data_IF_140228598551
#
_entry.id   IF_140228598551
#
_cell.length_a   1.000
_cell.length_b   1.000
_cell.length_c   1.000
_cell.angle_alpha   90.00
_cell.angle_beta   90.00
_cell.angle_gamma   90.00
#
_symmetry.space_group_name_H-M   'P 1'
#
loop_
_entity.id
_entity.type
_entity.pdbx_description
1 polymer ?
#
# COMPACT_ATOMS: atom_id res chain seq x y z
N UNK A 1 -0.71 25.95 36.87
CA UNK A 1 -2.19 25.37 36.15
C UNK A 1 -2.04 25.10 35.09
N UNK A 2 -1.94 24.09 34.29
CA UNK A 2 -0.98 24.04 32.79
C UNK A 2 -1.09 22.61 32.33
N UNK A 3 -1.04 22.16 33.32
CA UNK A 3 -0.81 20.63 32.70
C UNK A 3 -1.89 19.25 32.61
N UNK A 4 -3.04 19.68 33.37
CA UNK A 4 -4.22 19.58 33.08
C UNK A 4 -5.23 19.82 31.98
N UNK A 5 -5.04 20.55 31.27
CA UNK A 5 -5.61 20.70 29.71
C UNK A 5 -4.93 19.80 28.58
N UNK A 6 -3.87 19.66 28.16
CA UNK A 6 -3.36 19.27 27.54
C UNK A 6 -2.95 17.55 27.86
N UNK A 7 -3.60 17.00 29.31
CA UNK A 7 -3.11 15.55 29.12
C UNK A 7 -4.89 14.87 29.07
N UNK A 8 -6.04 16.02 29.33
CA UNK A 8 -7.33 15.29 28.67
C UNK A 8 -7.61 15.47 27.29
N UNK A 9 -6.75 16.03 26.37
CA UNK A 9 -7.22 16.67 25.32
C UNK A 9 -6.68 15.93 24.56
N UNK A 10 -5.21 15.17 25.03
CA UNK A 10 -4.65 14.35 24.15
C UNK A 10 -5.56 12.72 24.42
N UNK A 11 -5.69 12.74 25.81
CA UNK A 11 -6.02 11.30 25.94
C UNK A 11 -8.05 10.85 24.90
N UNK A 12 -8.53 12.29 24.91
CA UNK A 12 -9.80 12.33 23.97
C UNK A 12 -9.46 12.22 22.31
N UNK A 13 -8.82 12.58 21.95
CA UNK A 13 -8.10 12.41 20.29
C UNK A 13 -7.46 11.00 20.37
N UNK A 14 -6.61 10.19 21.63
CA UNK A 14 -6.37 8.92 21.19
C UNK A 14 -7.58 7.92 21.08
N UNK A 15 -8.74 8.82 21.99
CA UNK A 15 -10.02 7.49 22.34
C UNK A 15 -10.79 8.06 20.65
N UNK A 16 -10.64 9.07 20.49
CA UNK A 16 -11.58 9.40 18.92
C UNK A 16 -10.26 8.87 17.72
N UNK A 17 -9.49 8.40 17.72
CA UNK A 17 -8.59 7.91 16.54
C UNK A 17 -8.54 6.16 17.15
N UNK A 18 -8.52 5.93 17.85
CA UNK A 18 -8.90 4.18 18.32
C UNK A 18 -10.05 4.09 17.59
N UNK A 19 -11.65 4.82 18.10
CA UNK A 19 -12.84 4.59 17.71
C UNK A 19 -12.79 4.42 16.21
N UNK A 20 -12.58 5.81 15.42
CA UNK A 20 -12.15 5.92 14.22
C UNK A 20 -11.24 4.85 13.48
N UNK A 21 -10.32 4.11 13.88
CA UNK A 21 -9.55 3.35 13.52
C UNK A 21 -10.23 1.97 13.46
N UNK A 22 -10.90 1.79 14.67
CA UNK A 22 -11.39 0.16 15.34
C UNK A 22 -13.19 -0.07 13.55
N UNK A 23 -13.72 1.85 13.67
CA UNK A 23 -14.81 1.44 12.48
C UNK A 23 -14.20 1.18 10.56
N UNK A 24 -12.89 2.27 10.40
CA UNK A 24 -11.92 1.76 9.53
C UNK A 24 -11.80 0.65 9.31
N UNK A 25 -11.51 -0.27 9.97
CA UNK A 25 -11.19 -1.82 10.04
C UNK A 25 -12.18 -2.71 9.99
N UNK A 26 -13.41 -2.53 10.38
CA UNK A 26 -14.60 -3.41 10.34
C UNK A 26 -14.86 -2.91 8.66
N UNK A 27 -15.06 -1.71 8.88
CA UNK A 27 -15.54 -1.44 7.00
C UNK A 27 -14.65 -1.86 6.31
N UNK A 28 -13.63 -2.17 6.40
CA UNK A 28 -12.81 -2.11 5.21
C UNK A 28 -12.81 -4.09 5.75
N UNK A 29 -12.65 -4.51 6.68
CA UNK A 29 -12.69 -6.05 7.01
C UNK A 29 -13.71 -7.01 6.35
N UNK A 30 -15.19 -5.90 6.47
CA UNK A 30 -16.25 -6.60 6.19
C UNK A 30 -16.24 -6.75 4.40
N UNK A 31 -15.82 -5.13 3.94
CA UNK A 31 -15.58 -5.24 2.47
C UNK A 31 -14.79 -6.25 1.52
N UNK A 32 -13.91 -6.38 2.73
CA UNK A 32 -12.82 -7.80 1.89
C UNK A 32 -12.79 -9.01 2.83
N UNK A 33 -13.99 -9.40 3.58
CA UNK A 33 -14.23 -10.47 4.64
C UNK A 33 -14.14 -11.86 3.14
N UNK A 34 -14.40 -11.20 1.62
CA UNK A 34 -14.15 -12.31 0.90
C UNK A 34 -12.84 -12.72 0.10
N UNK A 35 -11.82 -12.30 0.20
CA UNK A 35 -10.71 -12.54 0.81
C UNK A 35 -9.88 -13.29 1.71
N UNK A 36 -10.63 -14.11 2.82
CA UNK A 36 -10.85 -15.15 3.52
C UNK A 36 -10.77 -16.52 2.71
N UNK A 37 -12.17 -16.64 1.89
CA UNK A 37 -12.05 -17.74 1.18
C UNK A 37 -10.71 -17.79 -0.03
N UNK A 38 -9.89 -16.80 0.08
CA UNK A 38 -8.65 -16.74 -0.89
C UNK A 38 -7.37 -17.58 -0.26
N UNK A 39 -7.47 -17.02 1.38
CA UNK A 39 -6.88 -17.17 2.23
C UNK A 39 -5.44 -19.00 1.95
N UNK A 40 -6.70 -19.56 1.93
CA UNK A 40 -6.36 -21.30 1.10
C UNK A 40 -4.88 -21.03 0.12
N UNK A 41 -4.85 -20.07 -0.73
CA UNK A 41 -4.30 -19.66 -2.53
C UNK A 41 -3.32 -18.94 -1.66
N UNK A 42 -3.17 -18.21 -0.94
CA UNK A 42 -2.47 -16.81 -0.62
C UNK A 42 -1.25 -17.51 0.84
N UNK A 43 -2.35 -18.58 1.74
CA UNK A 43 -1.23 -18.51 3.15
C UNK A 43 -0.99 -20.33 2.92
N UNK A 44 -0.73 -20.09 1.74
CA UNK A 44 -0.13 -22.24 1.44
C UNK A 44 0.99 -22.53 2.42
N UNK A 45 0.55 -23.77 3.34
CA UNK A 45 1.55 -24.31 3.73
C UNK A 45 3.10 -24.38 2.74
N UNK A 46 3.15 -24.50 1.61
CA UNK A 46 4.00 -24.43 0.56
C UNK A 46 3.78 -23.73 -0.46
N UNK A 47 4.52 -22.65 -0.41
CA UNK A 47 4.54 -21.64 -1.24
C UNK A 47 5.03 -22.10 -2.83
N UNK A 48 4.02 -22.01 -3.38
CA UNK A 48 4.53 -22.17 -4.66
C UNK A 48 5.78 -21.43 -5.23
N UNK A 49 6.35 -22.10 -6.74
CA UNK A 49 7.40 -21.61 -6.63
C UNK A 49 7.22 -20.14 -7.69
N UNK A 50 8.15 -19.23 -7.34
CA UNK A 50 7.81 -17.67 -7.78
C UNK A 50 8.48 -17.86 -9.37
N UNK A 51 7.22 -17.00 -9.96
CA UNK A 51 7.19 -17.18 -11.56
C UNK A 51 8.28 -16.13 -12.12
N UNK A 52 9.42 -16.73 -12.20
CA UNK A 52 10.50 -15.88 -12.53
C UNK A 52 9.90 -15.12 -14.00
N UNK A 53 10.55 -13.75 -14.61
CA UNK A 53 9.79 -13.15 -15.48
C UNK A 53 9.99 -13.71 -16.91
N UNK A 54 11.06 -14.45 -17.45
CA UNK A 54 11.03 -15.33 -18.54
C UNK A 54 9.96 -16.48 -18.85
N UNK A 55 9.42 -16.92 -17.24
CA UNK A 55 7.58 -18.05 -17.16
C UNK A 55 6.62 -17.22 -17.89
N UNK A 56 6.94 -15.83 -17.31
CA UNK A 56 5.71 -14.75 -17.54
C UNK A 56 5.88 -14.67 -19.39
N UNK A 57 6.93 -14.35 -19.90
CA UNK A 57 7.18 -13.82 -21.10
C UNK A 57 6.39 -15.17 -21.75
N UNK A 58 7.09 -16.42 -21.93
CA UNK A 58 6.29 -17.61 -22.42
C UNK A 58 5.06 -18.19 -22.11
N UNK A 59 4.22 -17.64 -20.95
CA UNK A 59 2.87 -17.42 -20.84
C UNK A 59 2.49 -16.31 -22.06
N UNK A 60 3.13 -15.24 -22.08
CA UNK A 60 1.95 -14.51 -22.64
C UNK A 60 2.24 -14.97 -23.77
N UNK A 61 3.28 -15.35 -24.94
CA UNK A 61 3.48 -16.00 -26.02
C UNK A 61 2.95 -17.35 -26.33
N UNK A 62 2.37 -18.13 -25.34
CA UNK A 62 1.49 -19.36 -25.64
C UNK A 62 0.29 -19.15 -25.21
N UNK A 63 -0.50 -17.98 -24.68
CA UNK A 63 -1.56 -18.01 -24.30
C UNK A 63 -2.46 -16.79 -25.09
N UNK A 64 -3.06 -17.28 -25.99
CA UNK A 64 -3.45 -15.82 -26.61
C UNK A 64 -4.79 -15.10 -26.66
N UNK A 65 -5.45 -16.12 -25.09
CA UNK A 65 -6.85 -15.72 -24.23
C UNK A 65 -6.16 -14.67 -23.17
N UNK A 66 -5.55 -14.98 -22.23
CA UNK A 66 -5.06 -13.96 -21.32
C UNK A 66 -3.61 -13.78 -21.09
N UNK A 67 -2.79 -13.88 -22.41
CA UNK A 67 -1.29 -13.34 -22.70
C UNK A 67 -1.47 -11.88 -23.00
N UNK A 68 -2.48 -11.03 -23.37
CA UNK A 68 -2.40 -9.64 -23.90
C UNK A 68 -2.72 -8.79 -22.57
N UNK A 69 -3.92 -9.25 -21.89
CA UNK A 69 -4.09 -8.98 -20.45
C UNK A 69 -2.91 -8.48 -19.67
N UNK A 70 -2.26 -10.00 -19.48
CA UNK A 70 -1.08 -10.16 -18.60
C UNK A 70 0.12 -9.07 -19.62
N UNK A 71 0.51 -8.88 -20.43
CA UNK A 71 1.19 -7.94 -20.74
C UNK A 71 0.95 -6.51 -20.80
N UNK A 72 -0.44 -5.98 -20.42
CA UNK A 72 -0.18 -4.95 -20.26
C UNK A 72 -0.80 -4.08 -19.20
N UNK A 73 -0.86 -5.53 -18.33
CA UNK A 73 -0.53 -5.08 -16.87
C UNK A 73 0.85 -5.20 -16.68
N UNK A 74 1.87 -5.46 -17.06
CA UNK A 74 3.20 -5.50 -16.80
C UNK A 74 3.57 -4.27 -17.31
N UNK A 75 3.14 -3.28 -18.19
CA UNK A 75 3.73 -2.21 -18.66
C UNK A 75 3.15 -1.32 -17.36
N UNK A 76 1.69 -1.45 -17.43
CA UNK A 76 1.17 -0.79 -16.81
C UNK A 76 1.60 -0.07 -15.31
N UNK A 77 2.32 -1.53 -14.35
CA UNK A 77 3.30 -1.61 -13.60
C UNK A 77 4.28 -0.57 -13.76
N UNK A 78 5.11 -0.63 -14.59
CA UNK A 78 6.00 0.79 -14.66
C UNK A 78 5.79 2.07 -14.92
N UNK A 79 4.34 2.23 -15.37
CA UNK A 79 3.98 3.93 -15.39
C UNK A 79 2.94 4.10 -14.06
N UNK A 80 2.82 3.12 -13.47
CA UNK A 80 2.01 3.44 -12.08
C UNK A 80 3.69 3.55 -10.92
N UNK A 81 4.94 2.80 -11.45
CA UNK A 81 5.70 3.17 -9.77
C UNK A 81 6.26 4.24 -10.50
N UNK A 82 6.15 4.76 -11.91
CA UNK A 82 6.80 6.55 -12.38
C UNK A 82 5.76 7.09 -11.67
N UNK A 83 4.71 6.93 -12.09
CA UNK A 83 3.44 7.89 -11.66
C UNK A 83 3.90 7.96 -10.16
N UNK A 84 3.57 7.06 -9.60
CA UNK A 84 3.47 6.94 -7.68
C UNK A 84 5.50 7.99 -7.47
N UNK A 85 6.09 7.78 -8.03
CA UNK A 85 7.35 8.70 -7.21
C UNK A 85 6.96 9.96 -7.44
N UNK A 86 6.56 10.19 -8.93
CA UNK A 86 6.42 11.95 -9.34
C UNK A 86 5.55 12.38 -8.94
N UNK A 87 4.23 11.56 -8.04
CA UNK A 87 3.34 12.11 -7.08
C UNK A 87 3.98 11.79 -6.30
N UNK A 88 4.37 11.32 -5.73
CA UNK A 88 5.42 11.71 -4.17
C UNK A 88 6.27 12.62 -3.89
N UNK A 89 7.16 12.76 -5.19
CA UNK A 89 8.37 13.92 -4.69
C UNK A 89 7.59 15.29 -5.17
N UNK A 90 6.09 15.43 -6.01
CA UNK A 90 5.32 16.80 -6.43
C UNK A 90 4.80 16.94 -5.13
N UNK A 91 4.02 15.80 -3.88
CA UNK A 91 3.24 16.14 -2.66
C UNK A 91 4.50 16.73 -1.91
N UNK A 92 5.36 15.60 -1.78
CA UNK A 92 5.96 16.10 -1.32
C UNK A 92 7.11 17.67 -0.86
N UNK A 93 7.38 18.06 -2.43
CA UNK A 93 7.86 19.27 -2.72
C UNK A 93 6.40 20.48 -2.16
N UNK A 94 5.27 20.48 -2.30
CA UNK A 94 3.82 21.31 -2.52
C UNK A 94 4.11 21.13 -1.03
N UNK A 95 4.28 20.53 0.20
CA UNK A 95 4.18 20.03 1.21
C UNK A 95 5.58 21.14 2.11
N UNK A 96 6.75 20.51 1.60
CA UNK A 96 7.97 21.58 1.94
C UNK A 96 7.75 22.55 1.61
N UNK A 97 7.13 23.47 0.71
CA UNK A 97 7.07 25.02 0.29
C UNK A 97 6.12 25.51 1.33
N UNK A 98 4.84 24.53 1.38
CA UNK A 98 3.95 24.98 2.26
C UNK A 98 3.65 25.10 4.00
N UNK A 99 4.54 24.07 4.56
CA UNK A 99 4.51 23.42 5.95
C UNK A 99 6.06 24.12 6.41
N UNK A 100 7.37 23.83 5.82
CA UNK A 100 8.35 24.22 6.46
C UNK A 100 8.72 23.16 7.82
N UNK A 101 8.10 22.39 8.11
CA UNK A 101 7.33 21.68 9.41
C UNK A 101 7.99 20.01 9.03
N UNK A 102 8.61 19.57 9.95
CA UNK A 102 9.08 18.31 9.49
C UNK A 102 8.19 16.75 9.34
N UNK A 103 6.94 17.56 10.77
CA UNK A 103 5.81 16.39 11.18
C UNK A 103 4.77 16.06 9.98
N UNK A 104 4.87 17.29 9.05
CA UNK A 104 3.96 16.88 7.08
C UNK A 104 4.72 16.07 6.54
N UNK A 105 5.99 15.99 6.50
CA UNK A 105 6.49 15.77 5.45
C UNK A 105 7.19 14.01 5.54
N UNK A 106 7.11 13.33 6.90
CA UNK A 106 7.44 12.29 7.30
C UNK A 106 6.43 11.35 7.26
N UNK A 107 5.05 11.49 7.44
CA UNK A 107 3.94 10.35 6.58
C UNK A 107 3.73 10.25 5.10
N UNK A 108 3.92 10.94 4.72
CA UNK A 108 4.01 10.28 2.86
C UNK A 108 5.07 9.61 2.40
N UNK A 109 5.99 10.01 3.30
CA UNK A 109 7.43 9.10 2.72
C UNK A 109 7.47 7.65 3.43
N UNK A 110 7.03 7.96 5.28
CA UNK A 110 6.74 6.31 5.47
C UNK A 110 5.77 5.62 4.96
N UNK A 111 4.56 5.92 4.42
CA UNK A 111 3.55 5.50 4.04
C UNK A 111 3.71 5.05 2.34
N UNK A 112 4.50 5.87 1.44
CA UNK A 112 5.12 5.04 -0.35
C UNK A 112 6.20 4.29 0.55
N UNK A 113 7.19 4.39 1.09
CA UNK A 113 8.57 3.74 1.19
C UNK A 113 7.55 1.99 1.95
N UNK A 114 6.75 2.17 2.57
CA UNK A 114 5.98 0.83 3.35
C UNK A 114 5.60 0.05 1.96
N UNK A 115 4.65 0.49 1.11
CA UNK A 115 4.30 0.14 -0.39
C UNK A 115 5.18 -0.11 -1.09
N UNK A 116 6.17 -0.03 -1.84
CA UNK A 116 7.38 -0.23 -2.30
C UNK A 116 7.99 -1.06 -1.42
N UNK A 117 8.64 -1.29 -0.63
CA UNK A 117 9.32 -2.31 -0.12
C UNK A 117 8.56 -3.30 0.31
N UNK A 118 7.23 -3.89 0.63
CA UNK A 118 6.38 -4.96 0.45
C UNK A 118 6.08 -4.90 -1.03
N UNK A 119 6.52 -4.68 -2.05
CA UNK A 119 6.32 -5.20 -3.45
C UNK A 119 7.81 -5.43 -4.31
N UNK A 120 9.01 -5.03 -3.13
CA UNK A 120 9.79 -5.37 -3.92
C UNK A 120 10.20 -7.00 -2.65
N UNK A 121 9.72 -7.60 -1.65
CA UNK A 121 9.44 -8.65 -0.91
C UNK A 121 9.03 -9.99 -1.43
N UNK A 122 8.01 -9.58 -2.20
CA UNK A 122 7.17 -10.50 -3.16
C UNK A 122 7.43 -11.12 -4.56
N UNK A 123 8.82 -9.94 -4.79
CA UNK A 123 9.38 -10.12 -5.87
C UNK A 123 10.80 -11.58 -6.25
N UNK A 124 10.92 -11.72 -5.06
CA UNK A 124 12.14 -12.60 -4.95
C UNK A 124 11.69 -13.68 -4.18
#
# INVERSE_FOLDING_TARGET
MGESSSSASASEQQSFFRKHWEGYKEFWGERFSFLENYTRFTKREKPLPSWSPSDVDAFIATDPVHGPALKSAREAVNFALAGSLIGAVSTAGVAWKYSRSLHGNLLPLLFGSYYTFHTEYCAY
#
